data_IF_288523845043
#
_entry.id   IF_288523845043
#
_cell.length_a   1.000
_cell.length_b   1.000
_cell.length_c   1.000
_cell.angle_alpha   90.00
_cell.angle_beta   90.00
_cell.angle_gamma   90.00
#
_symmetry.space_group_name_H-M   'P 1'
#
loop_
_entity.id
_entity.type
_entity.pdbx_description
1 polymer ?
#
# COMPACT_ATOMS: atom_id res chain seq x y z
N UNK A 1 -86.77 -20.21 -19.18
CA UNK A 1 -87.17 -19.07 -18.89
C UNK A 1 -86.06 -17.97 -18.96
N UNK A 2 -85.90 -17.62 -20.15
CA UNK A 2 -85.85 -16.46 -21.28
C UNK A 2 -85.00 -15.56 -20.47
N UNK A 3 -84.01 -14.67 -21.05
CA UNK A 3 -84.37 -14.06 -22.69
C UNK A 3 -82.78 -14.06 -23.36
N UNK A 4 -82.52 -14.54 -24.71
CA UNK A 4 -81.86 -13.50 -25.55
C UNK A 4 -81.81 -12.05 -25.49
N UNK A 5 -80.97 -11.38 -26.20
CA UNK A 5 -80.79 -9.94 -26.71
C UNK A 5 -80.24 -9.94 -27.54
N UNK A 6 -79.97 -10.03 -28.34
CA UNK A 6 -78.84 -9.71 -29.67
C UNK A 6 -78.91 -8.13 -29.99
N UNK A 7 -77.14 -7.67 -29.74
CA UNK A 7 -77.10 -6.52 -30.15
C UNK A 7 -76.24 -6.18 -31.51
N UNK A 8 -76.37 -5.98 -32.82
CA UNK A 8 -76.48 -5.40 -33.61
C UNK A 8 -75.41 -4.56 -34.07
N UNK A 9 -73.96 -4.93 -34.51
CA UNK A 9 -73.10 -3.84 -34.25
C UNK A 9 -72.84 -3.65 -35.83
N UNK A 10 -72.97 -2.64 -36.07
CA UNK A 10 -72.76 -1.65 -37.75
C UNK A 10 -71.21 -1.82 -38.37
N UNK A 11 -70.70 -2.34 -39.44
CA UNK A 11 -69.56 -2.71 -40.17
C UNK A 11 -69.25 -0.97 -40.29
N UNK A 12 -68.14 -0.72 -39.91
CA UNK A 12 -67.18 0.75 -40.41
C UNK A 12 -66.53 0.33 -41.56
N UNK A 13 -66.13 1.07 -42.22
CA UNK A 13 -65.64 0.81 -43.54
C UNK A 13 -64.20 1.31 -43.19
N UNK A 14 -63.19 0.33 -43.98
CA UNK A 14 -61.33 0.48 -43.37
C UNK A 14 -61.05 2.27 -44.35
N UNK A 15 -60.28 3.16 -43.81
CA UNK A 15 -59.84 4.04 -44.89
C UNK A 15 -58.59 3.57 -45.02
N UNK A 16 -57.72 4.02 -45.93
CA UNK A 16 -56.75 3.72 -46.67
C UNK A 16 -56.06 4.89 -47.14
N UNK A 17 -55.23 5.36 -45.63
CA UNK A 17 -54.55 6.61 -46.39
C UNK A 17 -53.48 6.69 -45.19
N UNK A 18 -53.33 6.02 -44.13
CA UNK A 18 -52.19 6.15 -43.33
C UNK A 18 -50.54 5.37 -43.54
N UNK A 19 -50.79 4.77 -44.13
CA UNK A 19 -49.25 3.63 -44.88
C UNK A 19 -48.56 4.03 -45.88
N UNK A 20 -48.66 5.62 -46.48
CA UNK A 20 -47.64 6.35 -47.56
C UNK A 20 -47.06 7.03 -46.66
N UNK A 21 -48.05 8.07 -45.58
CA UNK A 21 -46.99 9.25 -44.86
C UNK A 21 -45.60 8.28 -43.85
N UNK A 22 -46.03 7.04 -43.56
CA UNK A 22 -45.06 6.58 -42.89
C UNK A 22 -43.57 6.18 -43.45
N UNK A 23 -43.33 5.28 -44.23
CA UNK A 23 -42.53 5.25 -45.39
C UNK A 23 -41.59 7.03 -45.41
N UNK A 24 -41.98 7.79 -45.65
CA UNK A 24 -41.01 8.67 -46.01
C UNK A 24 -40.72 9.34 -44.63
N UNK A 25 -41.58 8.74 -43.31
CA UNK A 25 -41.02 9.48 -42.13
C UNK A 25 -39.55 8.64 -42.00
N UNK A 26 -39.80 7.29 -42.32
CA UNK A 26 -38.54 6.44 -41.66
C UNK A 26 -36.83 6.66 -42.67
N UNK A 27 -38.01 6.81 -43.96
CA UNK A 27 -36.64 6.98 -44.77
C UNK A 27 -35.62 8.44 -44.47
N UNK A 28 -36.35 9.47 -43.96
CA UNK A 28 -35.97 10.68 -43.47
C UNK A 28 -34.58 10.45 -42.00
N UNK A 29 -35.50 9.68 -41.07
CA UNK A 29 -35.12 9.15 -39.81
C UNK A 29 -33.89 8.40 -40.16
N UNK A 30 -33.71 7.18 -41.63
CA UNK A 30 -32.49 6.47 -41.98
C UNK A 30 -31.67 7.78 -42.20
N UNK A 31 -32.36 8.54 -43.25
CA UNK A 31 -31.00 9.22 -43.49
C UNK A 31 -30.05 10.13 -42.45
N UNK A 32 -30.87 10.73 -41.66
CA UNK A 32 -30.28 11.67 -40.31
C UNK A 32 -29.58 10.69 -40.07
N UNK A 33 -29.24 9.92 -39.53
CA UNK A 33 -28.84 8.45 -38.36
C UNK A 33 -27.59 8.35 -39.25
N UNK A 34 -27.95 8.07 -40.53
CA UNK A 34 -26.25 7.83 -41.40
C UNK A 34 -25.53 8.50 -41.35
N UNK A 35 -26.44 10.08 -41.60
CA UNK A 35 -25.09 11.67 -41.99
C UNK A 35 -25.04 11.83 -40.34
N UNK A 36 -25.83 11.38 -39.41
CA UNK A 36 -25.03 11.79 -38.02
C UNK A 36 -23.92 10.71 -37.78
N UNK A 37 -23.91 9.33 -38.15
CA UNK A 37 -23.08 8.53 -37.88
C UNK A 37 -21.55 8.44 -38.65
N UNK A 38 -21.79 9.25 -40.03
CA UNK A 38 -21.12 9.72 -40.67
C UNK A 38 -20.32 10.79 -40.38
N UNK A 39 -20.76 11.89 -39.67
CA UNK A 39 -19.98 12.86 -38.54
C UNK A 39 -19.60 13.19 -37.87
N UNK A 40 -19.42 11.60 -36.84
CA UNK A 40 -19.36 10.93 -35.68
C UNK A 40 -18.00 10.26 -36.18
N UNK A 41 -17.82 9.42 -37.04
CA UNK A 41 -16.64 8.57 -37.65
C UNK A 41 -16.28 9.93 -38.38
N UNK A 42 -16.74 10.72 -39.18
CA UNK A 42 -16.10 12.20 -39.55
C UNK A 42 -14.62 12.72 -38.20
N UNK A 43 -15.89 13.37 -36.83
CA UNK A 43 -14.64 13.38 -35.91
C UNK A 43 -13.76 13.01 -35.29
N UNK A 44 -13.84 11.79 -35.54
CA UNK A 44 -13.34 10.13 -34.70
C UNK A 44 -12.38 10.28 -35.88
N UNK A 45 -12.34 10.92 -36.65
CA UNK A 45 -11.20 10.61 -38.11
C UNK A 45 -10.27 11.77 -38.15
N UNK A 46 -11.11 12.95 -37.77
CA UNK A 46 -10.32 14.42 -37.79
C UNK A 46 -9.42 14.92 -36.65
N UNK A 47 -9.76 13.66 -35.30
CA UNK A 47 -9.49 14.18 -34.07
C UNK A 47 -7.88 13.47 -34.04
N UNK A 48 -6.70 13.04 -35.17
CA UNK A 48 -5.68 13.43 -34.99
C UNK A 48 -4.97 14.55 -35.13
N UNK A 49 -5.15 15.31 -34.20
CA UNK A 49 -3.64 16.32 -33.65
C UNK A 49 -3.26 15.53 -32.21
N UNK A 50 -2.53 14.52 -32.20
CA UNK A 50 -1.40 14.27 -31.15
C UNK A 50 -1.14 15.40 -30.53
N UNK A 51 -1.78 15.88 -29.76
CA UNK A 51 -0.94 16.75 -28.62
C UNK A 51 -0.29 16.16 -27.64
N UNK A 52 0.76 16.27 -26.85
CA UNK A 52 1.51 15.28 -26.29
C UNK A 52 0.56 14.60 -25.73
N UNK A 53 0.44 13.64 -25.35
CA UNK A 53 -0.25 12.45 -24.67
C UNK A 53 -0.59 12.88 -23.10
N UNK A 54 -1.40 13.09 -22.43
CA UNK A 54 -1.91 13.39 -21.32
C UNK A 54 -1.08 12.44 -20.28
N UNK A 55 -0.03 13.10 -19.31
CA UNK A 55 0.59 11.99 -18.53
C UNK A 55 -0.14 11.22 -17.21
N UNK A 56 -0.22 10.09 -17.82
CA UNK A 56 -1.16 8.94 -16.73
C UNK A 56 -1.01 9.47 -15.14
N UNK A 57 -2.32 9.60 -14.48
CA UNK A 57 -2.06 9.78 -13.08
C UNK A 57 -1.60 8.47 -12.21
N UNK A 58 -0.71 8.60 -11.47
CA UNK A 58 -0.04 7.44 -10.62
C UNK A 58 -0.72 7.96 -8.79
N UNK A 59 -1.15 6.96 -8.64
CA UNK A 59 -1.23 7.30 -7.19
C UNK A 59 -0.66 6.32 -6.45
N UNK A 60 -0.19 6.66 -4.96
CA UNK A 60 0.92 6.32 -3.91
C UNK A 60 0.39 6.54 -2.75
N UNK A 61 0.16 5.25 -2.15
CA UNK A 61 -0.43 5.49 -1.15
C UNK A 61 0.97 4.88 -0.13
N UNK A 62 1.54 6.31 0.74
CA UNK A 62 2.49 6.42 1.58
C UNK A 62 2.25 6.15 3.23
N UNK A 63 2.99 5.51 3.80
CA UNK A 63 3.14 5.83 5.41
C UNK A 63 3.02 6.58 5.55
N UNK A 64 2.05 7.01 6.89
CA UNK A 64 1.74 8.35 7.45
C UNK A 64 3.45 8.72 8.62
N UNK A 65 3.33 10.15 9.15
CA UNK A 65 4.47 9.82 9.96
C UNK A 65 5.76 9.52 9.72
N UNK A 66 6.23 8.60 8.76
CA UNK A 66 7.48 8.30 8.59
C UNK A 66 8.01 9.23 7.96
N UNK A 67 9.60 9.74 8.59
CA UNK A 67 10.02 10.77 7.57
C UNK A 67 10.99 9.71 6.87
N UNK A 68 11.24 8.63 6.91
CA UNK A 68 12.54 7.94 6.59
C UNK A 68 11.86 7.06 5.69
N UNK A 69 11.24 7.75 4.50
CA UNK A 69 10.78 6.84 3.35
C UNK A 69 11.41 7.53 1.93
N UNK A 70 11.71 6.39 1.11
CA UNK A 70 12.03 6.60 -0.13
C UNK A 70 10.74 8.37 -1.04
N UNK A 71 9.71 7.62 -0.44
CA UNK A 71 8.95 8.79 -1.42
C UNK A 71 8.57 9.79 -0.95
N UNK A 72 9.26 10.12 0.84
CA UNK A 72 9.22 11.71 1.08
C UNK A 72 10.15 11.99 0.29
N UNK A 73 11.49 11.57 0.64
CA UNK A 73 12.46 12.08 -0.40
C UNK A 73 12.34 12.11 -1.82
N UNK A 74 11.67 11.41 -2.71
CA UNK A 74 10.84 11.75 -3.61
C UNK A 74 10.27 12.60 -4.11
N UNK A 75 9.24 12.77 -3.05
CA UNK A 75 8.06 14.09 -2.93
C UNK A 75 9.02 15.21 -2.39
N UNK A 76 10.04 15.44 -1.71
CA UNK A 76 11.19 16.72 -1.40
C UNK A 76 11.85 16.77 -2.35
N UNK A 77 12.18 16.40 -3.60
CA UNK A 77 13.16 16.40 -4.70
C UNK A 77 12.52 16.50 -6.01
N UNK A 78 12.00 17.26 -6.46
CA UNK A 78 11.37 17.83 -7.49
C UNK A 78 12.04 17.40 -8.82
N UNK A 79 13.63 16.81 -8.73
CA UNK A 79 14.04 16.28 -9.63
C UNK A 79 13.95 14.04 -9.92
N UNK A 80 13.64 14.19 -8.62
CA UNK A 80 13.08 12.21 -8.65
C UNK A 80 11.75 12.22 -8.54
N UNK A 81 11.21 13.31 -8.62
CA UNK A 81 9.55 13.46 -9.08
C UNK A 81 9.17 13.20 -10.66
N UNK A 82 10.26 14.40 -11.20
CA UNK A 82 10.76 14.52 -13.06
C UNK A 82 10.77 12.72 -13.44
N UNK A 83 11.80 12.15 -12.89
CA UNK A 83 11.73 10.53 -12.94
C UNK A 83 10.54 9.92 -13.53
N UNK A 84 9.58 10.19 -13.23
CA UNK A 84 8.52 9.24 -13.25
C UNK A 84 7.15 10.13 -14.10
N UNK A 85 7.01 9.49 -15.20
CA UNK A 85 6.22 10.35 -16.71
C UNK A 85 4.83 10.41 -16.05
N UNK A 86 4.47 10.72 -15.18
CA UNK A 86 3.10 10.56 -14.52
C UNK A 86 2.78 11.88 -13.73
N UNK A 87 1.58 12.19 -13.28
CA UNK A 87 0.50 13.15 -12.65
C UNK A 87 0.87 12.61 -11.22
N UNK A 88 2.00 12.21 -10.22
CA UNK A 88 2.07 11.61 -8.75
C UNK A 88 0.78 12.09 -7.50
N UNK A 89 -0.19 11.44 -7.30
CA UNK A 89 -0.96 11.91 -6.30
C UNK A 89 -0.26 10.96 -5.10
N UNK A 90 -0.24 11.55 -4.16
CA UNK A 90 0.06 10.84 -2.68
C UNK A 90 -1.16 10.68 -1.57
N UNK A 91 -1.27 9.61 -1.41
CA UNK A 91 -2.71 9.29 -0.20
C UNK A 91 -1.79 8.74 0.92
N UNK A 92 -2.36 9.35 2.34
CA UNK A 92 -1.39 8.62 3.43
C UNK A 92 -2.36 7.89 3.81
N UNK A 93 -1.33 6.31 4.37
CA UNK A 93 -2.40 5.42 5.40
C UNK A 93 -1.52 5.34 6.62
N UNK A 94 -2.67 4.90 7.37
CA UNK A 94 -2.38 4.69 9.31
C UNK A 94 -2.43 3.07 9.04
N UNK A 95 -2.96 2.49 8.05
CA UNK A 95 -2.72 0.81 8.38
C UNK A 95 -2.60 0.23 7.05
N UNK A 96 -1.54 -0.66 6.99
CA UNK A 96 -1.43 -1.34 5.24
C UNK A 96 -2.54 -2.13 4.89
N UNK A 97 -3.12 -2.80 5.52
CA UNK A 97 -5.10 -2.87 4.95
C UNK A 97 -5.36 -2.25 4.43
N UNK A 98 -5.60 -1.10 5.16
CA UNK A 98 -6.28 0.03 4.24
C UNK A 98 -5.96 0.52 3.13
N UNK A 99 -4.43 0.46 2.90
CA UNK A 99 -3.86 0.66 1.30
C UNK A 99 -4.07 -0.54 0.20
N UNK A 100 -4.15 -1.73 0.96
CA UNK A 100 -4.23 -2.95 0.29
C UNK A 100 -5.54 -2.64 -0.22
N UNK A 101 -6.58 -2.59 0.90
CA UNK A 101 -8.21 -2.21 -0.09
C UNK A 101 -8.39 -0.90 -1.42
N UNK A 102 -7.68 -0.14 -0.92
CA UNK A 102 -7.51 0.86 -1.88
C UNK A 102 -7.03 0.16 -3.12
N UNK A 103 -5.51 -0.39 -3.04
CA UNK A 103 -5.20 -0.80 -4.66
C UNK A 103 -5.77 -1.80 -5.04
N UNK A 104 -7.07 -2.73 -4.01
CA UNK A 104 -7.43 -3.54 -4.73
C UNK A 104 -8.67 -2.96 -5.46
N UNK A 105 -9.39 -1.28 -4.87
CA UNK A 105 -10.05 -0.82 -5.59
C UNK A 105 -9.77 -0.04 -6.84
N UNK A 106 -8.84 -0.06 -7.06
CA UNK A 106 -7.76 0.48 -7.83
C UNK A 106 -7.94 2.03 -8.61
N UNK A 107 -8.11 2.74 -6.83
CA UNK A 107 -7.93 3.89 -6.36
C UNK A 107 -6.39 4.07 -6.28
N UNK A 108 -5.63 3.62 -5.72
CA UNK A 108 -4.04 3.20 -5.16
C UNK A 108 -3.33 2.37 -6.58
N UNK A 109 -2.82 3.10 -6.82
CA UNK A 109 -1.55 1.76 -8.28
C UNK A 109 -0.39 1.13 -6.89
N UNK A 110 0.03 2.50 -6.39
CA UNK A 110 1.43 2.05 -5.81
C UNK A 110 1.35 1.80 -3.86
N UNK A 111 1.73 1.26 -3.17
CA UNK A 111 2.05 1.41 -1.80
C UNK A 111 3.45 1.33 -1.81
N UNK A 112 4.25 2.50 -0.62
CA UNK A 112 5.47 2.53 -0.42
C UNK A 112 5.40 2.28 0.82
N UNK A 113 6.63 1.14 1.74
CA UNK A 113 6.51 0.73 2.77
C UNK A 113 5.47 0.03 3.76
N UNK A 114 4.79 -0.73 2.96
CA UNK A 114 4.06 -2.01 3.48
C UNK A 114 4.32 -3.12 3.63
N UNK A 115 3.98 -3.10 4.96
CA UNK A 115 4.31 -4.04 5.99
C UNK A 115 4.25 -5.70 5.80
N UNK A 116 5.06 -7.03 5.69
CA UNK A 116 5.08 -8.31 5.34
C UNK A 116 3.37 -8.41 5.56
N UNK A 117 2.30 -8.37 7.15
CA UNK A 117 1.19 -8.96 7.20
C UNK A 117 -0.18 -8.43 6.10
N UNK A 118 -0.14 -7.33 5.92
CA UNK A 118 -1.27 -6.78 5.08
C UNK A 118 -0.79 -7.76 3.67
N UNK A 119 0.55 -7.29 3.36
CA UNK A 119 0.98 -8.21 1.67
C UNK A 119 0.72 -9.09 2.31
N UNK A 120 1.21 -9.95 2.68
CA UNK A 120 1.27 -11.90 2.60
C UNK A 120 -0.81 -12.40 2.57
N UNK A 121 -1.65 -11.32 3.60
CA UNK A 121 -3.06 -11.84 3.41
C UNK A 121 -3.66 -11.40 2.18
N UNK A 122 -2.94 -9.89 1.14
CA UNK A 122 -3.03 -9.41 -0.15
C UNK A 122 -3.19 -10.77 -0.77
N UNK A 123 -1.40 -11.40 -0.80
CA UNK A 123 -1.43 -12.68 -1.50
C UNK A 123 -1.87 -13.90 -1.52
N UNK A 124 -2.15 -14.20 -0.20
CA UNK A 124 -3.02 -15.63 0.28
C UNK A 124 -4.83 -15.28 -0.17
N UNK A 125 -5.39 -14.05 -0.41
CA UNK A 125 -6.42 -13.93 -0.95
C UNK A 125 -6.65 -13.52 -2.60
N UNK A 126 -5.54 -13.97 -2.73
CA UNK A 126 -4.58 -13.06 -4.46
C UNK A 126 -5.41 -11.97 -4.89
N UNK A 127 -5.15 -10.83 -4.46
CA UNK A 127 -5.78 -9.75 -4.59
C UNK A 127 -5.10 -8.71 -5.65
N UNK A 128 -4.15 -9.39 -6.23
CA UNK A 128 -3.71 -8.74 -7.13
C UNK A 128 -2.09 -7.73 -7.24
N UNK A 129 -1.65 -7.99 -6.17
CA UNK A 129 -0.54 -7.38 -4.82
C UNK A 129 0.50 -7.71 -5.97
N UNK A 130 1.91 -6.88 -6.16
CA UNK A 130 3.19 -7.13 -6.70
C UNK A 130 4.23 -6.81 -5.98
N UNK A 131 4.87 -7.44 -5.15
CA UNK A 131 6.18 -6.91 -4.64
C UNK A 131 7.07 -6.61 -5.72
N UNK A 132 7.70 -5.20 -5.92
CA UNK A 132 8.81 -5.20 -6.72
C UNK A 132 9.87 -4.36 -6.16
N UNK A 133 10.18 -4.20 -5.15
CA UNK A 133 11.61 -3.60 -4.29
C UNK A 133 11.29 -4.02 -2.82
N UNK A 134 12.40 -4.61 -1.94
CA UNK A 134 12.31 -4.27 -0.87
C UNK A 134 12.58 -2.95 0.09
N UNK A 135 11.88 -2.43 1.01
CA UNK A 135 12.23 -1.32 1.60
C UNK A 135 13.15 -1.25 2.80
N UNK A 136 12.69 -2.16 3.44
CA UNK A 136 13.52 -1.89 4.78
C UNK A 136 13.03 -2.80 5.78
N UNK A 137 13.07 -2.49 6.94
CA UNK A 137 12.59 -3.16 8.07
C UNK A 137 12.09 -2.42 8.73
N UNK A 138 11.31 -2.87 9.96
CA UNK A 138 10.22 -1.96 10.42
C UNK A 138 11.18 -0.93 11.73
N UNK A 139 11.02 0.12 11.78
CA UNK A 139 11.79 1.02 14.06
C UNK A 139 11.00 1.01 14.57
N UNK A 140 9.55 0.11 14.75
CA UNK A 140 9.55 0.02 15.67
C UNK A 140 9.33 0.12 16.73
N UNK A 141 8.96 0.17 18.03
CA UNK A 141 9.50 -0.21 19.42
C UNK A 141 8.85 -0.22 20.39
N UNK A 142 8.54 -1.30 21.18
CA UNK A 142 7.75 -1.35 22.65
C UNK A 142 8.77 -0.22 23.70
N UNK A 143 7.47 1.08 23.42
CA UNK A 143 7.90 1.80 24.54
C UNK A 143 7.38 1.68 26.03
N UNK A 144 7.95 1.79 27.30
CA UNK A 144 7.51 1.33 28.20
C UNK A 144 7.73 2.38 29.06
N UNK A 145 7.01 2.74 30.36
CA UNK A 145 7.51 3.40 31.26
C UNK A 145 9.10 3.23 31.91
N UNK A 146 9.26 4.22 32.50
CA UNK A 146 10.98 3.70 33.33
C UNK A 146 11.34 2.84 34.27
N UNK A 147 9.70 2.56 34.94
CA UNK A 147 9.70 1.19 35.95
C UNK A 147 9.88 0.10 35.26
N UNK A 148 9.86 0.19 34.01
CA UNK A 148 9.72 -1.40 33.33
C UNK A 148 10.75 -1.41 32.93
N UNK A 149 12.00 -2.37 33.00
CA UNK A 149 12.71 -2.86 32.79
C UNK A 149 13.63 -4.01 32.33
N UNK A 150 12.50 -5.36 32.01
CA UNK A 150 12.67 -6.25 31.70
C UNK A 150 11.33 -7.07 31.50
N UNK A 151 11.02 -7.79 30.11
CA UNK A 151 10.01 -8.41 29.70
C UNK A 151 9.34 -8.93 30.83
N UNK A 152 9.06 -9.39 31.88
CA UNK A 152 8.29 -10.25 33.17
C UNK A 152 7.84 -9.42 33.93
N UNK A 153 8.03 -7.79 33.81
CA UNK A 153 7.23 -6.62 34.45
C UNK A 153 6.48 -6.27 33.40
N UNK A 154 6.50 -6.70 32.48
CA UNK A 154 4.68 -6.70 31.38
C UNK A 154 3.71 -7.40 32.22
N UNK A 155 3.94 -8.49 32.97
CA UNK A 155 2.81 -9.12 32.95
C UNK A 155 1.63 -8.16 34.16
N UNK A 156 0.50 -8.62 33.94
CA UNK A 156 -0.93 -7.44 34.14
C UNK A 156 -0.90 -6.33 33.32
N UNK A 157 0.27 -6.10 32.79
CA UNK A 157 -0.21 -4.73 31.98
C UNK A 157 -0.37 -4.61 30.76
N UNK A 158 -1.10 -3.56 30.44
CA UNK A 158 -1.56 -3.34 28.62
C UNK A 158 -0.20 -2.74 27.69
N UNK A 159 -0.35 -3.56 26.44
CA UNK A 159 0.56 -2.69 25.39
C UNK A 159 -0.89 -2.59 23.99
N UNK A 160 -0.42 -1.49 23.83
CA UNK A 160 -1.41 -1.16 22.35
C UNK A 160 -0.20 -1.26 21.12
N UNK A 161 -1.21 -1.59 20.02
CA UNK A 161 -0.71 -1.94 19.23
C UNK A 161 -1.53 -1.77 18.15
N UNK A 162 -1.10 -1.23 16.77
CA UNK A 162 -2.16 -0.95 15.35
C UNK A 162 -2.14 -2.78 15.05
N UNK A 163 -4.05 -2.90 15.27
CA UNK A 163 -4.05 -4.29 14.85
C UNK A 163 -3.72 -4.79 13.41
N UNK A 164 -3.23 -6.09 12.99
CA UNK A 164 -3.24 -6.51 11.42
C UNK A 164 -1.75 -5.45 10.66
N UNK A 165 -1.27 -5.46 11.25
CA UNK A 165 0.05 -4.70 11.25
C UNK A 165 1.32 -5.85 11.47
N UNK A 166 2.40 -4.79 11.17
CA UNK A 166 3.65 -5.82 11.32
C UNK A 166 4.22 -5.45 12.70
N UNK A 167 3.73 -4.53 12.99
CA UNK A 167 4.28 -4.20 14.68
C UNK A 167 3.14 -5.47 15.55
N UNK A 168 2.02 -5.89 14.90
CA UNK A 168 0.99 -6.49 15.79
C UNK A 168 1.70 -7.72 15.58
N UNK A 169 2.11 -8.51 14.54
CA UNK A 169 2.95 -9.81 14.31
C UNK A 169 4.15 -9.67 15.02
N UNK A 170 4.90 -8.22 15.61
CA UNK A 170 6.49 -8.40 15.89
C UNK A 170 6.29 -8.99 17.45
N UNK A 171 4.86 -7.56 17.95
CA UNK A 171 4.65 -7.49 19.36
C UNK A 171 4.00 -9.06 19.52
N UNK A 172 3.36 -9.72 19.00
CA UNK A 172 2.94 -11.11 19.85
C UNK A 172 3.79 -11.93 19.63
N UNK A 173 4.51 -12.05 18.38
CA UNK A 173 5.68 -12.99 18.11
C UNK A 173 6.73 -13.28 19.77
N UNK A 174 7.04 -11.79 19.78
CA UNK A 174 7.98 -11.40 21.33
C UNK A 174 7.40 -11.69 22.12
N UNK A 175 6.00 -11.14 22.85
CA UNK A 175 5.36 -11.56 23.57
C UNK A 175 5.21 -13.57 24.05
N UNK A 176 5.14 -13.97 22.43
CA UNK A 176 5.38 -15.40 23.18
C UNK A 176 6.66 -15.96 22.78
N UNK A 177 7.71 -15.66 22.78
CA UNK A 177 9.57 -15.71 22.80
C UNK A 177 9.44 -15.79 24.18
N UNK A 178 9.31 -14.48 24.44
CA UNK A 178 9.00 -14.62 26.06
C UNK A 178 8.21 -15.21 26.81
N UNK A 179 7.27 -15.99 27.00
CA UNK A 179 6.38 -16.86 27.40
C UNK A 179 5.44 -16.01 27.83
N UNK A 180 4.87 -14.64 27.52
CA UNK A 180 4.08 -13.61 28.13
C UNK A 180 2.52 -13.74 27.45
N UNK A 181 2.83 -14.98 26.77
CA UNK A 181 1.17 -15.20 25.76
C UNK A 181 0.11 -15.39 27.07
N UNK A 182 -1.16 -14.18 26.59
CA UNK A 182 -2.12 -14.63 27.59
C UNK A 182 -1.49 -13.56 29.01
N UNK A 183 -0.40 -13.28 29.45
CA UNK A 183 -0.41 -12.79 30.97
C UNK A 183 0.06 -11.18 30.29
N UNK A 184 0.04 -10.49 29.16
CA UNK A 184 -0.18 -9.02 28.72
C UNK A 184 -1.16 -8.98 28.09
N UNK A 185 -2.34 -7.73 28.66
CA UNK A 185 -3.26 -7.11 27.83
C UNK A 185 -2.84 -6.58 26.74
N UNK A 186 -2.66 -7.23 25.49
CA UNK A 186 -2.28 -6.64 23.83
C UNK A 186 -4.09 -5.85 24.02
N UNK A 187 -3.98 -4.72 23.08
CA UNK A 187 -4.73 -3.61 23.04
C UNK A 187 -4.91 -3.21 21.70
N UNK A 188 -6.12 -3.79 21.10
CA UNK A 188 -5.97 -3.14 19.41
C UNK A 188 -6.52 -2.38 19.33
N UNK A 189 -5.39 -1.08 18.38
CA UNK A 189 -5.90 0.37 18.18
C UNK A 189 -6.01 0.41 16.24
N UNK A 190 -6.68 1.13 15.52
CA UNK A 190 -6.98 1.46 14.41
C UNK A 190 -6.39 2.39 13.62
N UNK A 191 -4.95 2.97 14.45
CA UNK A 191 -3.69 3.64 13.98
C UNK A 191 -3.15 3.54 15.06
N UNK A 192 -1.53 4.44 14.43
CA UNK A 192 -0.35 4.65 15.16
C UNK A 192 -0.11 5.57 16.30
N UNK A 193 -1.25 6.98 15.94
CA UNK A 193 -1.45 8.04 16.94
C UNK A 193 -2.44 7.74 17.88
N UNK A 194 -3.55 6.79 17.67
CA UNK A 194 -4.09 6.34 18.50
C UNK A 194 -3.48 5.08 19.97
N UNK A 195 -2.44 4.25 19.38
CA UNK A 195 -1.47 3.83 20.39
C UNK A 195 -1.40 4.64 21.18
N UNK A 196 -0.60 5.38 20.06
CA UNK A 196 0.54 6.18 20.92
C UNK A 196 -0.24 7.32 22.00
N UNK A 197 -1.36 8.29 21.28
CA UNK A 197 -2.23 8.82 22.46
C UNK A 197 -2.91 7.97 23.64
N UNK A 198 -3.24 6.91 24.06
CA UNK A 198 -3.58 6.15 24.47
C UNK A 198 -2.39 5.89 25.90
N UNK A 199 -1.30 5.45 25.25
CA UNK A 199 -0.60 5.36 26.36
C UNK A 199 0.24 6.89 27.34
N UNK A 200 0.32 7.95 26.00
CA UNK A 200 0.31 8.96 26.64
C UNK A 200 -0.63 9.51 27.75
N UNK A 201 -1.54 9.55 27.42
CA UNK A 201 -2.96 9.59 28.89
C UNK A 201 -2.90 8.63 29.63
N UNK A 202 -2.29 7.44 29.67
CA UNK A 202 -1.98 6.34 30.70
C UNK A 202 -3.75 5.68 30.73
N UNK A 203 -4.06 5.77 29.35
CA UNK A 203 -5.06 4.38 29.15
C UNK A 203 -4.81 3.35 29.02
N UNK A 204 -3.55 3.25 28.89
CA UNK A 204 -2.95 1.45 28.80
C UNK A 204 -1.31 2.33 29.50
N UNK A 205 -0.66 1.28 30.02
CA UNK A 205 0.77 0.93 30.50
C UNK A 205 1.80 1.42 29.39
N UNK A 206 1.75 0.76 27.71
CA UNK A 206 2.88 0.68 27.28
C UNK A 206 2.27 0.39 25.76
N UNK A 207 3.09 0.98 24.51
CA UNK A 207 2.74 0.92 23.34
C UNK A 207 3.63 0.52 22.20
N UNK A 208 3.56 -0.34 21.42
CA UNK A 208 4.47 -0.76 20.46
C UNK A 208 4.31 0.19 19.35
N UNK A 209 4.81 1.29 18.77
CA UNK A 209 4.58 2.10 18.15
C UNK A 209 6.15 2.27 17.48
N UNK A 210 6.15 2.76 16.36
CA UNK A 210 7.02 4.13 15.62
C UNK A 210 6.96 5.45 15.74
N UNK A 211 7.57 6.44 14.80
CA UNK A 211 7.67 7.73 14.05
C UNK A 211 7.42 8.76 15.35
N UNK A 212 6.44 9.53 14.73
CA UNK A 212 5.52 10.14 15.72
C UNK A 212 5.23 9.78 16.87
N UNK A 213 4.50 9.22 16.99
CA UNK A 213 3.95 8.81 18.68
C UNK A 213 5.07 8.28 19.63
N UNK A 214 6.06 7.25 18.57
CA UNK A 214 7.37 7.33 19.43
C UNK A 214 7.55 8.18 20.13
N UNK A 215 8.44 9.38 19.41
CA UNK A 215 9.37 10.59 19.54
C UNK A 215 8.04 10.87 20.67
N UNK A 216 6.75 11.11 20.68
CA UNK A 216 6.53 11.53 22.15
C UNK A 216 6.15 11.10 23.11
N UNK A 217 5.88 9.74 22.90
CA UNK A 217 6.92 8.96 23.95
C UNK A 217 8.22 9.21 24.99
N UNK A 218 9.04 8.98 24.02
CA UNK A 218 10.46 9.25 24.44
C UNK A 218 10.18 10.56 25.31
N UNK A 219 9.59 11.55 24.61
CA UNK A 219 10.19 13.11 25.16
C UNK A 219 9.15 12.87 26.48
N UNK A 220 8.16 12.33 26.91
CA UNK A 220 7.52 11.51 28.28
C UNK A 220 7.85 11.04 29.25
N UNK A 221 9.33 10.34 29.04
CA UNK A 221 10.33 9.23 29.38
C UNK A 221 10.32 8.14 29.45
N UNK A 222 9.01 7.75 28.46
CA UNK A 222 9.10 5.97 28.52
C UNK A 222 10.51 5.95 27.31
N UNK A 223 10.80 4.17 27.48
CA UNK A 223 12.13 3.97 26.88
C UNK A 223 11.80 2.49 26.21
N UNK A 224 12.23 2.41 25.24
CA UNK A 224 12.36 1.07 24.11
C UNK A 224 13.01 -0.04 25.65
N UNK A 225 11.95 -0.81 25.71
CA UNK A 225 12.10 -2.30 25.97
C UNK A 225 12.92 -3.06 24.91
N UNK A 226 12.36 -2.94 23.96
CA UNK A 226 12.91 -4.17 23.03
C UNK A 226 12.62 -2.90 21.37
N UNK A 227 13.68 -3.44 19.70
CA UNK A 227 13.12 -2.53 19.20
C UNK A 227 13.06 -4.21 18.22
N UNK A 228 12.27 -3.54 16.55
CA UNK A 228 12.12 -4.32 15.56
C UNK A 228 12.93 -5.05 15.47
N UNK A 229 14.13 -4.33 15.38
CA UNK A 229 15.52 -4.97 14.98
C UNK A 229 16.22 -5.66 15.85
N UNK A 230 15.89 -5.90 16.88
CA UNK A 230 15.99 -6.85 18.16
C UNK A 230 15.18 -8.43 17.54
N UNK A 231 13.87 -7.76 17.69
CA UNK A 231 13.10 -9.11 17.28
C UNK A 231 13.00 -9.67 15.90
N UNK A 232 13.49 -9.25 15.14
CA UNK A 232 14.18 -9.98 13.90
C UNK A 232 15.45 -10.70 13.88
N UNK A 233 16.27 -10.37 14.89
CA UNK A 233 17.28 -11.38 15.09
C UNK A 233 16.52 -12.58 15.89
N UNK A 234 15.85 -12.15 16.60
CA UNK A 234 15.01 -13.26 17.09
C UNK A 234 14.54 -14.45 16.54
N UNK A 235 14.03 -13.90 15.28
CA UNK A 235 13.52 -14.84 13.80
C UNK A 235 12.15 -13.97 13.59
N UNK A 236 11.70 -13.35 14.13
CA UNK A 236 10.15 -12.40 13.84
C UNK A 236 10.62 -10.86 12.57
N UNK A 237 11.07 -11.27 11.67
CA UNK A 237 10.89 -9.90 10.72
C UNK A 237 10.02 -9.03 10.55
N UNK A 238 9.82 -7.93 11.15
CA UNK A 238 9.41 -6.99 10.14
C UNK A 238 9.45 -6.49 8.64
N UNK A 239 8.92 -6.58 8.06
CA UNK A 239 9.60 -6.37 6.72
C UNK A 239 8.80 -5.56 5.42
N UNK A 240 9.15 -4.33 5.36
CA UNK A 240 8.40 -2.97 4.42
C UNK A 240 8.83 -3.06 3.09
N UNK A 241 7.95 -3.12 2.52
CA UNK A 241 8.21 -3.65 0.92
C UNK A 241 7.93 -2.23 0.23
N UNK A 242 7.69 -2.10 -1.03
CA UNK A 242 6.89 -1.44 -2.62
C UNK A 242 6.66 -2.56 -3.19
N UNK A 243 4.97 -1.91 -2.76
CA UNK A 243 4.02 -3.06 -3.52
C UNK A 243 3.17 -1.92 -4.81
N UNK A 244 2.96 -3.02 -5.81
CA UNK A 244 2.49 -2.17 -6.79
C UNK A 244 1.40 -3.00 -7.31
N UNK A 245 0.32 -2.20 -7.84
CA UNK A 245 -0.63 -3.56 -8.15
C UNK A 245 -0.64 -4.31 -9.48
N UNK A 246 -1.09 -5.49 -9.71
CA UNK A 246 -0.16 -6.31 -10.99
C UNK A 246 -1.25 -5.96 -12.26
N UNK A 247 -1.53 -5.30 -12.08
CA UNK A 247 -2.59 -5.06 -13.53
C UNK A 247 -1.88 -3.36 -13.57
N UNK A 248 -1.23 -2.49 -13.19
CA UNK A 248 -0.20 -1.63 -13.50
C UNK A 248 1.32 -2.11 -14.01
N UNK A 249 1.79 -3.00 -13.64
CA UNK A 249 2.55 -3.95 -14.28
C UNK A 249 2.14 -4.55 -15.64
N UNK A 250 1.24 -4.90 -15.72
CA UNK A 250 0.73 -5.27 -16.93
C UNK A 250 0.08 -4.40 -18.36
N UNK A 251 -0.05 -3.18 -17.62
CA UNK A 251 -0.73 -2.03 -18.47
C UNK A 251 0.62 -0.90 -18.66
N UNK A 252 1.22 -0.97 -18.14
CA UNK A 252 2.28 -0.02 -18.18
C UNK A 252 3.95 -0.42 -17.25
N UNK A 253 4.45 -0.67 -17.49
CA UNK A 253 5.81 -1.82 -17.52
C UNK A 253 6.80 -0.20 -17.51
N UNK A 254 6.73 0.59 -18.10
CA UNK A 254 7.62 1.53 -17.59
C UNK A 254 7.65 2.66 -16.96
N UNK A 255 6.13 2.65 -16.62
CA UNK A 255 5.67 3.57 -15.46
C UNK A 255 6.63 2.89 -14.29
N UNK A 256 6.46 1.67 -14.07
CA UNK A 256 6.74 1.02 -12.45
C UNK A 256 8.46 0.83 -13.11
N UNK A 257 8.79 0.61 -13.57
CA UNK A 257 10.58 1.09 -13.93
C UNK A 257 10.78 2.26 -13.16
N UNK A 258 10.35 3.25 -13.98
CA UNK A 258 10.36 4.56 -13.60
C UNK A 258 10.38 5.02 -12.15
N UNK A 259 9.00 4.97 -11.57
CA UNK A 259 9.21 4.44 -9.93
C UNK A 259 10.05 3.68 -9.38
N UNK A 260 10.40 2.38 -9.60
CA UNK A 260 11.55 1.70 -8.50
C UNK A 260 13.12 2.25 -8.89
N UNK A 261 13.08 3.23 -9.99
CA UNK A 261 14.15 3.86 -10.10
C UNK A 261 14.50 5.35 -9.42
N UNK A 262 13.33 5.94 -8.89
CA UNK A 262 13.08 7.01 -8.46
C UNK A 262 13.36 6.41 -6.96
N UNK A 263 12.58 5.76 -6.58
CA UNK A 263 12.41 4.69 -5.26
C UNK A 263 13.80 4.17 -4.72
N UNK A 264 14.57 3.26 -5.64
CA UNK A 264 16.17 3.08 -5.68
C UNK A 264 16.70 4.49 -5.57
N UNK A 265 16.77 5.02 -5.85
CA UNK A 265 17.47 6.95 -5.68
C UNK A 265 17.05 7.12 -4.04
N UNK A 266 15.90 7.38 -3.51
CA UNK A 266 15.97 7.94 -2.66
C UNK A 266 16.24 7.17 -1.75
N UNK A 267 16.30 6.06 -1.53
CA UNK A 267 16.72 4.76 -0.91
C UNK A 267 18.40 4.88 -0.49
N UNK A 268 19.19 5.36 -2.11
CA UNK A 268 20.56 5.39 -1.70
C UNK A 268 20.77 7.31 -0.85
N UNK A 269 19.75 7.83 -1.23
CA UNK A 269 20.11 9.27 -0.62
C UNK A 269 19.99 9.19 0.82
N UNK A 270 19.17 8.06 1.66
CA UNK A 270 18.50 7.63 2.42
C UNK A 270 19.94 7.49 3.54
N UNK A 271 20.53 6.44 2.99
CA UNK A 271 21.81 5.74 3.82
C UNK A 271 23.08 6.22 3.11
N UNK A 272 23.22 7.40 2.02
CA UNK A 272 24.01 8.03 1.62
C UNK A 272 24.51 9.13 2.79
N UNK A 273 25.96 9.98 2.61
CA UNK A 273 26.58 11.01 3.60
C UNK A 273 25.73 12.13 3.73
N UNK A 274 24.71 12.70 3.08
CA UNK A 274 23.60 13.70 2.69
C UNK A 274 22.35 13.29 3.48
N UNK A 275 22.08 12.09 4.20
CA UNK A 275 20.88 11.42 4.59
C UNK A 275 20.03 12.41 5.57
N UNK A 276 21.09 12.83 6.64
CA UNK A 276 20.23 13.73 7.44
C UNK A 276 19.73 15.64 6.92
N UNK A 277 20.07 15.82 5.73
CA UNK A 277 19.57 16.71 5.10
C UNK A 277 18.50 16.23 4.34
N UNK A 278 17.90 14.95 3.90
CA UNK A 278 16.59 14.59 2.84
C UNK A 278 15.77 14.33 4.50
N UNK A 279 16.14 13.49 5.21
CA UNK A 279 15.40 13.42 6.31
C UNK A 279 14.46 14.24 7.53
N UNK A 280 15.70 15.78 7.31
CA UNK A 280 14.89 17.15 7.34
C UNK A 280 13.96 17.95 6.25
N UNK A 281 14.20 17.47 5.39
CA UNK A 281 13.57 18.00 3.99
C UNK A 281 12.04 16.89 4.05
N UNK A 282 12.18 15.76 4.46
CA UNK A 282 10.90 14.64 4.26
C UNK A 282 9.93 15.06 5.51
N UNK A 283 10.74 14.97 6.86
CA UNK A 283 9.83 16.27 7.89
C UNK A 283 8.60 17.08 7.80
N UNK A 284 9.99 18.03 7.00
CA UNK A 284 8.54 19.14 6.29
C UNK A 284 7.19 18.67 5.48
N UNK A 285 7.86 18.00 4.58
CA UNK A 285 7.06 17.64 3.53
C UNK A 285 5.58 16.96 4.17
N UNK A 286 5.91 15.95 5.18
CA UNK A 286 5.38 15.04 5.77
C UNK A 286 4.17 15.46 7.28
N UNK A 287 4.53 17.22 7.22
CA UNK A 287 4.01 18.14 8.26
C UNK A 287 4.37 17.92 9.65
N UNK A 288 5.49 17.09 10.20
CA UNK A 288 5.96 16.85 11.32
C UNK A 288 7.16 17.99 11.96
N UNK A 289 6.79 18.09 13.11
CA UNK A 289 7.70 19.01 13.92
C UNK A 289 8.88 18.82 13.83
N UNK A 290 9.63 20.07 13.71
CA UNK A 290 11.27 20.24 14.12
C UNK A 290 12.10 19.55 15.15
N UNK A 291 11.56 19.23 16.26
CA UNK A 291 11.69 18.46 17.53
C UNK A 291 11.52 17.37 17.13
N UNK A 292 10.54 16.68 16.83
CA UNK A 292 9.57 15.38 16.33
C UNK A 292 10.80 14.91 15.24
N UNK A 293 11.13 15.68 14.40
CA UNK A 293 12.06 15.38 13.14
C UNK A 293 13.22 14.72 13.83
N UNK A 294 13.77 15.59 14.45
CA UNK A 294 15.23 15.53 14.94
C UNK A 294 15.15 14.12 15.35
N UNK A 295 14.39 14.16 16.76
CA UNK A 295 14.15 12.44 17.43
C UNK A 295 14.10 11.55 16.67
N UNK A 296 12.93 11.76 15.61
CA UNK A 296 13.07 10.40 14.52
C UNK A 296 14.19 10.52 13.24
N UNK A 297 15.06 11.10 13.40
CA UNK A 297 16.13 11.18 12.26
C UNK A 297 17.17 10.70 13.46
N UNK A 298 17.30 10.77 14.70
CA UNK A 298 18.46 10.10 15.64
C UNK A 298 17.92 8.81 15.92
N UNK A 299 16.84 8.75 15.88
CA UNK A 299 16.03 6.95 15.80
C UNK A 299 16.41 5.92 14.68
N UNK A 300 16.52 6.70 13.39
CA UNK A 300 16.55 6.28 12.27
C UNK A 300 17.74 6.30 11.92
N UNK A 301 19.23 6.89 12.38
CA UNK A 301 20.24 6.53 12.29
C UNK A 301 20.93 5.00 12.19
N UNK A 302 20.10 4.38 12.97
CA UNK A 302 20.26 2.71 12.71
C UNK A 302 19.53 2.14 12.30
N UNK A 303 18.68 2.77 11.55
CA UNK A 303 17.21 2.28 10.41
C UNK A 303 17.69 1.30 9.30
N UNK A 304 17.20 -0.29 9.44
CA UNK A 304 17.79 -1.07 8.30
C UNK A 304 16.97 -0.85 7.27
N UNK A 305 17.45 0.35 6.34
CA UNK A 305 16.83 0.11 5.10
C UNK A 305 17.40 -1.36 4.53
N UNK A 306 17.14 -1.66 3.07
CA UNK A 306 17.39 -2.42 2.48
C UNK A 306 18.61 -2.22 1.56
N UNK A 307 19.78 -1.74 1.64
CA UNK A 307 20.45 -1.20 0.44
C UNK A 307 20.48 -1.93 -0.86
N UNK A 308 20.74 -0.78 -1.69
CA UNK A 308 20.55 -1.54 -2.93
C UNK A 308 21.50 -2.52 -3.40
N UNK A 309 22.29 -2.78 -2.63
CA UNK A 309 23.73 -4.18 -2.73
C UNK A 309 22.93 -5.49 -1.76
N UNK A 310 21.85 -5.21 -1.39
CA UNK A 310 20.97 -6.80 -0.71
C UNK A 310 19.76 -6.78 -1.44
N UNK A 311 19.05 -5.59 -1.85
CA UNK A 311 18.10 -5.57 -2.64
C UNK A 311 17.58 -7.49 -3.17
N UNK A 312 18.49 -7.89 -3.99
CA UNK A 312 18.62 -9.72 -4.22
C UNK A 312 18.39 -10.65 -3.90
N UNK A 313 19.64 -9.95 -2.44
CA UNK A 313 19.38 -11.27 -1.01
C UNK A 313 18.30 -11.36 -0.63
N UNK A 314 17.92 -10.52 -0.36
CA UNK A 314 16.46 -10.13 0.19
C UNK A 314 15.06 -11.18 -0.82
N UNK A 315 15.26 -10.27 -1.80
CA UNK A 315 13.97 -10.89 -2.87
C UNK A 315 14.22 -12.14 -3.87
N UNK A 316 15.65 -12.32 -3.71
CA UNK A 316 16.09 -13.72 -4.41
C UNK A 316 17.06 -13.14 -5.64
N UNK A 317 16.82 -14.32 -6.58
CA UNK A 317 18.29 -13.40 -7.59
C UNK A 317 17.56 -14.44 -8.54
N UNK A 318 16.29 -14.74 -8.99
CA UNK A 318 15.83 -15.30 -9.89
C UNK A 318 13.92 -15.24 -9.90
N UNK A 319 13.61 -14.81 -10.99
CA UNK A 319 11.84 -14.19 -11.03
C UNK A 319 11.33 -15.26 -10.23
N UNK A 320 10.45 -15.13 -9.39
CA UNK A 320 10.06 -15.74 -8.59
C UNK A 320 10.34 -17.07 -7.65
N UNK A 321 11.59 -16.70 -7.00
CA UNK A 321 12.20 -17.50 -6.07
C UNK A 321 11.32 -18.07 -5.34
N UNK A 322 11.23 -19.11 -5.15
CA UNK A 322 10.28 -19.87 -3.71
C UNK A 322 11.49 -20.14 -2.61
N UNK A 323 12.59 -19.68 -2.95
CA UNK A 323 13.49 -20.01 -1.85
C UNK A 323 13.99 -18.71 -0.88
N UNK A 324 13.48 -17.46 -1.72
CA UNK A 324 14.18 -16.08 -1.40
C UNK A 324 14.16 -16.17 0.55
N UNK A 325 14.83 -15.29 0.62
CA UNK A 325 14.32 -14.64 2.14
C UNK A 325 13.52 -14.32 2.31
N UNK A 326 12.74 -13.26 1.39
CA UNK A 326 11.46 -12.89 1.86
C UNK A 326 9.89 -13.44 1.48
N UNK A 327 10.24 -15.01 0.61
CA UNK A 327 9.30 -16.05 1.35
C UNK A 327 9.58 -16.77 1.74
N UNK A 328 10.40 -16.81 2.57
CA UNK A 328 10.28 -17.24 3.86
C UNK A 328 9.72 -16.62 5.42
N UNK A 329 10.07 -15.21 4.96
CA UNK A 329 9.39 -14.20 6.01
C UNK A 329 8.09 -14.32 5.90
N UNK A 330 7.35 -14.56 4.62
CA UNK A 330 5.95 -14.68 4.33
C UNK A 330 5.43 -15.20 4.72
N UNK A 331 6.15 -16.53 4.64
CA UNK A 331 5.40 -17.84 5.13
C UNK A 331 5.39 -18.05 6.54
N UNK A 332 6.44 -17.29 7.32
CA UNK A 332 6.11 -16.90 8.81
C UNK A 332 4.95 -16.12 8.97
N UNK A 333 4.82 -15.47 8.34
CA UNK A 333 4.06 -14.60 8.78
C UNK A 333 2.26 -14.83 8.14
N UNK A 334 2.43 -15.06 7.30
CA UNK A 334 1.35 -16.79 6.88
C UNK A 334 1.18 -17.18 8.17
N UNK A 335 1.86 -18.33 8.63
CA UNK A 335 1.37 -18.96 10.01
C UNK A 335 0.85 -17.96 11.12
N UNK A 336 1.81 -17.25 11.26
CA UNK A 336 0.94 -15.63 12.14
C UNK A 336 -0.24 -15.91 12.07
N UNK A 337 -0.66 -15.28 10.73
CA UNK A 337 -2.19 -14.62 9.91
C UNK A 337 -3.19 -15.74 9.73
N UNK A 338 -2.69 -17.49 9.74
CA UNK A 338 -3.35 -18.40 10.20
C UNK A 338 -3.53 -18.60 11.64
N UNK A 339 -3.05 -18.47 12.74
CA UNK A 339 -3.21 -18.45 14.02
C UNK A 339 -4.72 -17.31 14.75
N UNK A 340 -4.52 -16.11 13.76
CA UNK A 340 -5.28 -15.26 14.27
C UNK A 340 -6.48 -14.81 13.38
N UNK A 341 -6.71 -16.15 12.35
CA UNK A 341 -7.31 -16.42 11.96
C UNK A 341 -8.05 -15.50 10.62
N UNK A 342 -7.26 -15.00 10.21
CA UNK A 342 -7.22 -13.49 8.62
C UNK A 342 -7.16 -14.27 7.50
N UNK A 343 -6.32 -15.48 7.89
CA UNK A 343 -5.78 -16.24 6.75
C UNK A 343 -6.60 -18.14 7.57
N UNK A 344 -7.25 -18.98 6.62
CA UNK A 344 -7.36 -20.29 6.53
C UNK A 344 -6.45 -21.53 6.29
N UNK A 345 -5.21 -20.74 5.21
CA UNK A 345 -4.31 -21.71 4.85
C UNK A 345 -3.18 -20.55 4.96
N UNK A 346 -1.46 -20.88 5.22
CA UNK A 346 -0.70 -20.57 4.57
C UNK A 346 -0.39 -20.32 3.12
N UNK A 347 0.05 -19.22 2.87
CA UNK A 347 -0.06 -19.25 1.19
C UNK A 347 1.19 -20.04 1.14
N UNK A 348 1.78 -20.84 0.13
CA UNK A 348 2.55 -21.55 0.06
C UNK A 348 3.98 -20.82 -1.03
N UNK A 349 5.14 -21.49 -0.56
CA UNK A 349 5.93 -20.81 -0.93
C UNK A 349 5.97 -20.38 -2.97
N UNK A 350 5.49 -21.38 -3.27
CA UNK A 350 5.56 -20.99 -4.76
C UNK A 350 4.15 -19.94 -4.98
N UNK A 351 2.92 -19.82 -4.49
CA UNK A 351 2.37 -18.79 -4.30
C UNK A 351 2.79 -17.31 -4.09
N UNK A 352 3.31 -17.31 -2.82
CA UNK A 352 4.43 -15.89 -2.23
C UNK A 352 5.03 -15.62 -3.46
N UNK A 353 5.98 -16.01 -3.89
CA UNK A 353 6.99 -16.45 -4.91
C UNK A 353 6.79 -15.84 -6.21
N UNK A 354 5.20 -16.02 -6.56
CA UNK A 354 4.48 -15.78 -7.87
C UNK A 354 4.12 -14.43 -8.26
N UNK A 355 4.13 -13.47 -6.85
CA UNK A 355 3.77 -12.14 -6.50
C UNK A 355 5.02 -11.21 -5.68
N UNK A 356 6.18 -11.94 -6.54
CA UNK A 356 7.27 -11.14 -6.01
C UNK A 356 8.05 -10.99 -7.53
N UNK A 357 7.69 -9.88 -8.41
CA UNK A 357 8.73 -9.61 -9.42
C UNK A 357 9.94 -8.61 -9.29
N UNK A 358 11.03 -9.30 -9.55
CA UNK A 358 12.38 -8.50 -9.36
C UNK A 358 13.06 -7.99 -10.59
N UNK A 359 12.16 -8.13 -11.63
CA UNK A 359 12.42 -7.16 -12.83
C UNK A 359 13.19 -6.47 -12.76
N UNK A 360 12.05 -5.36 -12.21
CA UNK A 360 12.12 -3.80 -12.10
C UNK A 360 13.37 -3.65 -11.13
N UNK A 361 13.85 -4.11 -10.45
CA UNK A 361 14.73 -3.82 -9.49
C UNK A 361 16.42 -3.92 -9.99
N UNK A 362 16.21 -5.37 -10.69
CA UNK A 362 17.19 -5.68 -11.47
C UNK A 362 17.73 -4.88 -12.68
N UNK A 363 16.95 -4.51 -13.38
CA UNK A 363 16.99 -3.50 -14.33
C UNK A 363 18.04 -2.14 -13.52
N UNK A 364 16.70 -1.51 -12.47
CA UNK A 364 17.51 -0.41 -11.93
C UNK A 364 18.67 -0.60 -11.30
N UNK A 365 18.85 -1.87 -10.65
CA UNK A 365 20.08 -2.05 -10.45
C UNK A 365 21.45 -2.25 -11.19
N UNK A 366 21.35 -2.61 -12.58
CA UNK A 366 22.16 -2.41 -13.45
C UNK A 366 22.14 -1.12 -14.84
N UNK A 367 21.68 -0.26 -13.74
CA UNK A 367 21.70 1.36 -14.70
C UNK A 367 20.70 1.47 -15.50
N UNK A 368 19.63 0.41 -16.04
CA UNK A 368 18.70 0.88 -16.52
C UNK A 368 17.53 1.70 -16.23
N UNK A 369 18.08 2.83 -15.98
CA UNK A 369 16.77 4.16 -15.21
C UNK A 369 17.09 5.33 -16.34
N UNK A 370 15.67 6.13 -16.46
CA UNK A 370 15.40 7.78 -16.73
C UNK A 370 16.33 8.35 -16.99
N UNK A 371 17.51 9.04 -17.64
CA UNK A 371 18.73 9.94 -17.11
C UNK A 371 17.86 11.61 -16.90
#
# INVERSE_FOLDING_TARGET
>A
MSSSADVNVPTTRSVPIYKRKRRRIYGVIAVVVIVVIALIIWAVTQGGSSGPAALPSFTISVSQGTVASPDSIILSQPSLEKLIPAHIHTVPFDAGVTAIAEMKSGSVQAISGVGNPPVTAAIGLNTGVSVVMGWGFDDDQLLVPASVTSPSQLVGKSVGVLVGSSEDYELLGYLALEHLTGKVKVVSFASEPAAGAAALSGAIDSAYVYGAPAADLIAKGYHPLVDAEQIAKLGIPGLNVIAVASSVIKTDPTLVQDYVCAELQGSRDMTGPQAAKYLTATAKVQGISASQAATIVAATKGFPFIPPSQQLYWLGSSLHDPTSRIVKAYQLTGKFLVTQGRLTTVPSASQIAAHIDITFIKKALAGDCPS
#
